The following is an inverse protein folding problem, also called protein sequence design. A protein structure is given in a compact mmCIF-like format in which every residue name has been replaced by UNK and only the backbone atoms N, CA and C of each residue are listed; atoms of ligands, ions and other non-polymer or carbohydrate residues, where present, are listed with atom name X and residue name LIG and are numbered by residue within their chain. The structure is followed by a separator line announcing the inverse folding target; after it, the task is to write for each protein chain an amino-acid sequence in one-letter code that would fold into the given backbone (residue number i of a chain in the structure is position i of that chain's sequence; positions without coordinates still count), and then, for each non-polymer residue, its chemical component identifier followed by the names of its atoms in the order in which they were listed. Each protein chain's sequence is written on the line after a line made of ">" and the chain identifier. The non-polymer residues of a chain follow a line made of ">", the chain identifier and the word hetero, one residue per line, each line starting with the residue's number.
data_IF_349351166084
#
_entry.id   IF_349351166084
#
_cell.length_a   1.000
_cell.length_b   1.000
_cell.length_c   1.000
_cell.angle_alpha   90.00
_cell.angle_beta   90.00
_cell.angle_gamma   90.00
#
_symmetry.space_group_name_H-M   'P 1'
#
loop_
_entity.id
_entity.type
_entity.pdbx_description
1 polymer ?
#
# COMPACT_ATOMS: atom_id res chain seq x y z
N UNK A 1 -28.13 -51.16 15.53
CA UNK A 1 -27.36 -49.57 16.04
C UNK A 1 -26.55 -49.35 15.20
N UNK A 2 -26.74 -48.16 14.73
CA UNK A 2 -25.57 -47.39 13.44
C UNK A 2 -24.82 -46.71 14.12
N UNK A 3 -23.41 -46.88 14.36
CA UNK A 3 -22.99 -45.46 15.51
C UNK A 3 -22.77 -45.07 14.51
N UNK A 4 -22.84 -42.99 15.29
CA UNK A 4 -22.57 -41.58 14.25
C UNK A 4 -20.93 -41.87 13.62
N UNK A 5 -20.65 -42.18 12.86
CA UNK A 5 -19.24 -41.39 12.17
C UNK A 5 -19.13 -39.99 12.52
N UNK A 6 -18.87 -39.99 13.73
CA UNK A 6 -18.33 -38.23 13.70
C UNK A 6 -17.06 -38.17 12.89
N UNK A 7 -17.06 -37.70 11.31
CA UNK A 7 -15.88 -37.35 10.69
C UNK A 7 -15.20 -35.95 10.83
N UNK A 8 -14.46 -36.32 11.88
CA UNK A 8 -13.89 -34.74 12.33
C UNK A 8 -12.36 -35.05 10.51
N UNK A 9 -12.86 -34.52 9.67
CA UNK A 9 -11.96 -34.05 8.73
C UNK A 9 -11.02 -33.32 9.79
N UNK A 10 -10.27 -33.04 9.80
CA UNK A 10 -9.41 -32.34 10.72
C UNK A 10 -8.87 -31.23 9.64
N UNK A 11 -9.15 -29.88 10.39
CA UNK A 11 -9.44 -28.68 9.31
C UNK A 11 -8.18 -28.49 9.33
N UNK A 12 -8.13 -28.19 8.51
CA UNK A 12 -6.26 -27.96 8.11
C UNK A 12 -5.77 -26.71 8.69
N UNK A 13 -4.69 -27.25 9.60
CA UNK A 13 -3.72 -26.11 9.74
C UNK A 13 -2.40 -25.89 8.75
N UNK A 14 -2.51 -24.58 8.96
CA UNK A 14 -1.52 -23.51 7.76
C UNK A 14 -0.51 -22.80 8.73
N UNK A 15 0.52 -23.44 8.42
CA UNK A 15 1.74 -22.70 9.67
C UNK A 15 1.56 -21.00 8.96
N UNK A 16 2.08 -20.52 9.76
CA UNK A 16 2.36 -18.60 9.56
C UNK A 16 3.50 -19.07 8.39
N UNK A 17 3.93 -17.58 8.01
CA UNK A 17 4.80 -17.08 6.58
C UNK A 17 5.45 -15.77 7.28
N UNK A 18 6.83 -15.70 6.78
CA UNK A 18 7.12 -14.78 6.65
C UNK A 18 7.51 -13.88 5.34
N UNK A 19 7.39 -12.91 5.12
CA UNK A 19 7.51 -11.85 3.74
C UNK A 19 8.42 -11.09 3.76
N UNK A 20 9.39 -11.31 2.86
CA UNK A 20 10.76 -10.28 3.05
C UNK A 20 10.31 -9.31 1.84
N UNK A 21 10.00 -7.79 1.96
CA UNK A 21 10.00 -6.83 0.70
C UNK A 21 11.31 -6.49 0.89
N UNK A 22 12.30 -6.58 -0.16
CA UNK A 22 13.02 -5.71 -0.36
C UNK A 22 13.34 -4.21 -0.80
N UNK A 23 13.75 -3.38 -0.43
CA UNK A 23 13.77 -2.14 -0.69
C UNK A 23 14.34 -1.68 -2.08
N UNK A 24 13.65 -0.36 -2.31
CA UNK A 24 13.78 -0.38 -3.86
C UNK A 24 14.04 1.52 -4.20
N UNK A 25 14.35 1.94 -4.93
CA UNK A 25 14.19 3.52 -4.88
C UNK A 25 13.16 3.94 -5.96
N UNK A 26 12.45 4.93 -5.62
CA UNK A 26 11.79 5.25 -6.87
C UNK A 26 12.73 6.63 -7.37
N UNK A 27 12.17 6.79 -8.43
CA UNK A 27 12.03 8.45 -8.60
C UNK A 27 11.15 9.14 -9.35
N UNK A 28 11.45 10.18 -8.68
CA UNK A 28 10.12 11.03 -9.30
C UNK A 28 10.23 12.44 -10.05
N UNK A 29 10.14 12.05 -11.11
CA UNK A 29 10.50 13.09 -12.41
C UNK A 29 9.80 14.16 -12.04
N UNK A 30 10.53 15.94 -12.00
CA UNK A 30 10.10 17.28 -11.84
C UNK A 30 8.95 17.67 -13.04
N UNK A 31 8.32 18.47 -12.24
CA UNK A 31 7.22 18.61 -12.80
C UNK A 31 6.80 20.31 -12.81
N UNK A 32 5.76 20.43 -13.58
CA UNK A 32 5.43 21.74 -13.79
C UNK A 32 3.67 22.02 -13.15
N UNK A 33 3.76 22.66 -11.97
CA UNK A 33 2.23 23.49 -11.78
C UNK A 33 2.01 24.48 -12.12
N UNK A 34 0.80 24.93 -12.59
CA UNK A 34 0.16 26.00 -12.69
C UNK A 34 -1.14 26.45 -11.72
N UNK A 35 -0.97 27.75 -11.42
CA UNK A 35 -1.94 28.14 -10.12
C UNK A 35 -2.49 29.27 -10.88
N UNK A 36 -3.70 28.97 -11.48
CA UNK A 36 -4.48 30.08 -12.15
C UNK A 36 -4.85 31.52 -11.43
N UNK A 37 -5.05 32.78 -12.28
CA UNK A 37 -5.33 34.04 -11.62
C UNK A 37 -6.55 33.97 -11.01
N UNK A 38 -6.42 34.43 -9.83
CA UNK A 38 -7.73 34.60 -9.07
C UNK A 38 -8.19 36.20 -8.64
N UNK A 39 -9.22 36.68 -8.73
CA UNK A 39 -9.49 37.87 -8.59
C UNK A 39 -10.10 38.23 -7.28
N UNK A 40 -9.90 39.61 -6.07
CA UNK A 40 -10.90 39.39 -5.36
C UNK A 40 -11.45 41.25 -5.41
N UNK A 41 -12.44 41.84 -4.55
CA UNK A 41 -12.92 42.81 -4.72
C UNK A 41 -11.96 44.20 -4.97
N UNK A 42 -10.29 43.89 -3.72
CA UNK A 42 -9.25 44.89 -4.00
C UNK A 42 -8.33 44.97 -5.15
N UNK A 43 -8.22 43.53 -5.80
CA UNK A 43 -7.60 43.35 -6.77
C UNK A 43 -7.36 41.81 -7.19
N UNK A 44 -6.59 41.57 -8.52
CA UNK A 44 -6.39 40.17 -9.10
C UNK A 44 -4.42 39.83 -9.03
N UNK A 45 -4.86 39.13 -8.63
CA UNK A 45 -3.29 38.12 -8.60
C UNK A 45 -3.03 37.06 -9.72
N UNK A 46 -2.15 37.24 -10.74
CA UNK A 46 -1.75 36.56 -11.77
C UNK A 46 -1.66 35.36 -11.40
N UNK A 47 -1.88 34.82 -12.35
CA UNK A 47 -1.76 33.07 -12.59
C UNK A 47 -0.31 32.78 -12.33
N UNK A 48 0.70 31.95 -12.02
CA UNK A 48 2.00 31.77 -11.66
C UNK A 48 1.98 30.18 -11.86
N UNK A 49 3.21 30.06 -12.68
CA UNK A 49 3.92 28.22 -12.91
C UNK A 49 4.76 28.52 -11.25
N UNK A 50 4.84 26.89 -11.27
CA UNK A 50 5.65 26.38 -9.91
C UNK A 50 6.32 25.09 -10.48
N UNK A 51 7.65 25.34 -10.36
CA UNK A 51 8.77 23.93 -10.67
C UNK A 51 8.63 23.11 -9.69
N UNK A 52 8.46 21.97 -9.66
CA UNK A 52 9.13 21.26 -8.31
C UNK A 52 10.05 20.08 -9.14
N UNK A 53 11.31 20.49 -8.22
CA UNK A 53 12.17 19.62 -8.74
C UNK A 53 12.35 17.90 -8.98
N UNK A 54 12.92 17.43 -9.97
CA UNK A 54 13.05 15.48 -9.29
C UNK A 54 13.46 15.18 -8.12
N UNK A 55 13.22 14.41 -7.56
CA UNK A 55 13.75 14.14 -6.16
C UNK A 55 13.97 12.25 -6.08
N UNK A 56 14.60 11.82 -5.36
CA UNK A 56 14.37 10.62 -5.15
C UNK A 56 14.25 9.91 -3.95
N UNK A 57 13.28 8.70 -3.88
CA UNK A 57 12.60 8.28 -2.54
C UNK A 57 13.10 6.67 -2.20
N UNK A 58 13.69 6.36 -1.26
CA UNK A 58 14.43 5.13 -1.16
C UNK A 58 13.31 4.32 0.28
N UNK A 59 12.57 3.73 -0.14
CA UNK A 59 11.73 2.58 0.46
C UNK A 59 12.56 1.49 0.84
N UNK A 60 12.59 1.26 2.38
CA UNK A 60 13.80 0.63 3.20
C UNK A 60 12.88 -0.60 3.37
N UNK A 61 13.76 -2.13 2.94
CA UNK A 61 13.48 -3.30 3.07
C UNK A 61 12.65 -3.62 4.63
N UNK A 62 11.54 -4.24 4.62
CA UNK A 62 11.11 -4.93 5.87
C UNK A 62 10.71 -6.16 5.31
N UNK A 63 10.08 -6.63 6.77
CA UNK A 63 9.85 -7.79 7.26
C UNK A 63 8.65 -7.78 7.61
N UNK A 64 7.33 -8.45 7.09
CA UNK A 64 5.59 -9.04 7.38
C UNK A 64 6.31 -10.20 8.29
N UNK A 65 5.17 -10.52 8.92
CA UNK A 65 4.57 -11.84 9.62
C UNK A 65 3.06 -11.58 9.40
N UNK A 66 3.15 -12.71 8.89
CA UNK A 66 1.91 -13.31 8.14
C UNK A 66 1.05 -14.88 9.41
N UNK A 67 0.22 -14.24 10.30
CA UNK A 67 -0.06 -15.74 11.48
C UNK A 67 -0.63 -16.25 10.91
N UNK A 68 -0.19 -17.69 10.68
CA UNK A 68 -1.05 -18.69 10.32
C UNK A 68 -2.22 -19.03 11.12
N UNK A 69 -3.36 -19.47 10.39
CA UNK A 69 -4.71 -19.42 10.88
C UNK A 69 -5.32 -20.96 10.97
N UNK A 70 -6.33 -21.34 11.72
CA UNK A 70 -7.16 -22.48 11.67
C UNK A 70 -8.59 -22.27 10.61
N UNK A 71 -8.61 -22.95 9.42
CA UNK A 71 -10.16 -22.69 8.89
C UNK A 71 -10.32 -23.46 7.96
N UNK A 72 -11.50 -23.54 6.73
CA UNK A 72 -11.84 -24.37 5.50
C UNK A 72 -11.78 -23.44 4.71
N UNK A 73 -11.10 -23.52 3.49
CA UNK A 73 -11.18 -22.74 2.49
C UNK A 73 -12.43 -23.33 2.14
N UNK A 74 -13.18 -22.54 1.60
CA UNK A 74 -14.52 -22.88 0.61
C UNK A 74 -14.72 -22.47 -0.51
#
# INVERSE_FOLDING_TARGET
>A
MRAPIYSQTPTPWHSGHWDYHTGHLDYHSGHWDWYPSHCHPWGCHPGQWKWHPPHWDWHKAYWDWHPGYWGNHH
#
